data_IF_506526126295
#
_entry.id   IF_506526126295
#
_cell.length_a   1.000
_cell.length_b   1.000
_cell.length_c   1.000
_cell.angle_alpha   90.00
_cell.angle_beta   90.00
_cell.angle_gamma   90.00
#
_symmetry.space_group_name_H-M   'P 1'
#
loop_
_entity.id
_entity.type
_entity.pdbx_description
1 polymer ?
#
# COMPACT_ATOMS: atom_id res chain seq x y z
N UNK A 1 3.05 -7.74 13.09
CA UNK A 1 4.10 -7.71 13.91
C UNK A 1 4.95 -9.22 14.30
N UNK A 2 4.28 -10.02 14.22
CA UNK A 2 4.54 -11.60 14.87
C UNK A 2 5.29 -12.35 13.88
N UNK A 3 4.45 -12.02 12.33
CA UNK A 3 5.10 -12.96 11.47
C UNK A 3 6.39 -11.95 10.89
N UNK A 4 7.06 -10.84 11.70
CA UNK A 4 8.49 -10.22 11.16
C UNK A 4 9.04 -10.91 12.33
N UNK A 5 8.74 -11.29 13.76
CA UNK A 5 9.38 -11.51 14.51
C UNK A 5 10.21 -13.08 14.19
N UNK A 6 8.96 -13.93 13.24
CA UNK A 6 9.75 -15.37 13.16
C UNK A 6 9.74 -15.39 11.74
N UNK A 7 10.21 -14.30 11.37
CA UNK A 7 10.61 -14.66 9.33
C UNK A 7 12.02 -14.84 9.79
N UNK A 8 13.11 -15.32 8.45
CA UNK A 8 14.40 -15.61 8.67
C UNK A 8 14.49 -13.92 7.63
N UNK A 9 13.70 -13.86 6.96
CA UNK A 9 14.24 -12.44 6.00
C UNK A 9 13.23 -11.23 6.34
N UNK A 10 13.08 -10.44 6.62
CA UNK A 10 11.88 -9.37 6.79
C UNK A 10 12.50 -8.02 5.71
N UNK A 11 11.44 -7.75 4.88
CA UNK A 11 11.66 -6.83 3.50
C UNK A 11 10.60 -6.07 4.14
N UNK A 12 10.75 -4.58 4.24
CA UNK A 12 9.41 -3.65 4.45
C UNK A 12 9.47 -2.67 3.32
N UNK A 13 8.47 -2.68 2.90
CA UNK A 13 7.93 -1.35 2.17
C UNK A 13 7.26 -0.72 2.69
N UNK A 14 8.08 0.97 2.62
CA UNK A 14 7.78 1.94 3.68
C UNK A 14 7.40 3.07 2.16
N UNK A 15 6.07 4.02 2.89
CA UNK A 15 5.30 5.27 1.57
C UNK A 15 6.44 5.99 1.99
N UNK A 16 7.46 6.41 3.28
CA UNK A 16 8.10 7.60 2.59
C UNK A 16 9.24 6.89 3.84
N UNK A 17 10.78 7.40 3.44
CA UNK A 17 11.92 7.45 4.65
C UNK A 17 12.55 8.81 5.16
N UNK A 18 12.68 8.69 6.22
CA UNK A 18 12.58 9.84 7.36
C UNK A 18 13.68 10.25 7.86
N UNK A 19 14.49 11.17 8.58
CA UNK A 19 15.46 11.21 9.06
C UNK A 19 15.27 10.17 10.66
N UNK A 20 16.14 9.45 11.23
CA UNK A 20 16.62 8.76 12.34
C UNK A 20 15.90 9.53 13.42
N UNK A 21 15.97 10.72 13.81
CA UNK A 21 15.17 11.66 14.65
C UNK A 21 13.66 11.63 14.25
N UNK A 22 13.09 11.97 13.94
CA UNK A 22 11.41 11.77 13.35
C UNK A 22 11.20 9.99 13.87
N UNK A 23 11.89 9.38 13.80
CA UNK A 23 11.54 7.54 14.85
C UNK A 23 12.11 7.70 16.04
N UNK A 24 12.90 8.29 16.25
CA UNK A 24 13.60 8.52 17.81
C UNK A 24 12.85 9.63 18.51
N UNK A 25 11.60 10.47 18.04
CA UNK A 25 10.90 11.10 18.68
C UNK A 25 9.70 10.45 19.30
N UNK A 26 9.28 9.67 19.21
CA UNK A 26 8.67 8.54 19.82
C UNK A 26 8.54 6.88 19.46
N UNK A 27 9.28 6.80 20.51
CA UNK A 27 9.72 5.05 20.36
C UNK A 27 8.66 4.40 20.36
N UNK A 28 7.62 4.65 21.34
CA UNK A 28 6.51 3.63 21.42
C UNK A 28 5.36 3.66 20.05
N UNK A 29 5.64 4.64 18.81
CA UNK A 29 5.39 4.40 17.34
C UNK A 29 6.06 3.08 16.61
N UNK A 30 7.10 2.91 17.14
CA UNK A 30 8.27 1.61 16.35
C UNK A 30 7.39 0.40 16.43
N UNK A 31 7.10 -0.26 15.62
CA UNK A 31 6.13 -1.70 15.55
C UNK A 31 7.21 -2.42 15.46
N UNK A 32 7.70 -2.35 14.29
CA UNK A 32 9.23 -3.31 13.78
C UNK A 32 10.70 -2.61 14.01
N UNK A 33 11.20 -3.01 15.09
CA UNK A 33 12.35 -2.51 15.29
C UNK A 33 13.47 -2.83 14.24
N UNK A 34 14.29 -2.18 13.71
CA UNK A 34 15.35 -2.13 12.62
C UNK A 34 16.43 -3.46 12.58
N UNK A 35 16.67 -3.92 14.07
CA UNK A 35 17.33 -5.39 14.26
C UNK A 35 16.67 -6.75 13.45
N UNK A 36 15.17 -6.52 13.14
CA UNK A 36 14.76 -7.91 12.39
C UNK A 36 14.61 -7.30 11.32
N UNK A 37 14.84 -5.88 10.69
CA UNK A 37 14.63 -5.74 9.13
C UNK A 37 15.76 -6.21 8.41
N UNK A 38 15.63 -6.50 7.54
CA UNK A 38 16.35 -7.06 6.53
C UNK A 38 17.01 -5.86 5.28
N UNK A 39 16.31 -5.55 4.78
CA UNK A 39 16.01 -4.67 3.62
C UNK A 39 14.26 -3.58 4.11
N UNK A 40 14.85 -1.93 3.64
CA UNK A 40 13.61 -1.30 3.61
C UNK A 40 13.95 -0.70 1.89
N UNK A 41 12.33 -0.80 1.30
CA UNK A 41 12.10 -0.28 -0.34
C UNK A 41 11.90 0.95 0.36
N UNK A 42 11.91 1.97 -0.37
CA UNK A 42 10.98 3.07 -0.62
C UNK A 42 9.94 2.74 -2.09
N UNK A 43 8.44 2.57 -1.02
CA UNK A 43 7.67 2.21 -2.60
C UNK A 43 5.94 2.95 -2.16
N UNK A 44 5.94 4.35 -2.81
CA UNK A 44 5.03 4.93 -2.34
C UNK A 44 3.47 4.04 -2.92
N UNK A 45 2.54 4.43 -2.52
CA UNK A 45 1.23 4.02 -2.53
C UNK A 45 1.21 2.39 -2.92
N UNK A 46 1.91 1.98 -2.00
CA UNK A 46 2.14 0.02 -2.04
C UNK A 46 1.15 -1.22 -1.65
N UNK A 47 0.78 0.10 -0.77
CA UNK A 47 -0.96 -1.13 0.09
C UNK A 47 -2.09 -0.84 -1.22
N UNK A 48 -2.29 -0.03 -2.09
CA UNK A 48 -3.12 0.26 -3.27
C UNK A 48 -3.48 -1.67 -3.75
N UNK A 49 -4.76 -2.07 -3.60
CA UNK A 49 -5.86 -0.97 -3.27
C UNK A 49 -6.28 -1.00 -1.72
N UNK A 50 -5.92 -1.43 -0.89
CA UNK A 50 -5.79 -1.15 1.11
C UNK A 50 -5.55 0.41 0.83
N UNK A 51 -5.35 0.52 1.94
CA UNK A 51 -5.21 2.01 2.52
C UNK A 51 -3.42 1.90 3.77
N UNK A 52 -3.34 3.23 3.38
CA UNK A 52 -2.05 3.28 4.22
C UNK A 52 -2.63 4.70 5.35
N UNK A 53 -2.52 4.59 6.32
CA UNK A 53 -3.53 5.19 7.21
C UNK A 53 -2.34 6.77 7.71
N UNK A 54 -2.80 7.70 7.20
CA UNK A 54 -2.36 9.04 6.93
C UNK A 54 -1.78 9.52 5.72
N UNK A 55 -1.54 8.50 4.87
CA UNK A 55 -1.14 8.82 3.64
C UNK A 55 -2.32 8.24 2.53
N UNK A 56 -3.19 7.46 2.27
CA UNK A 56 -4.15 7.48 1.54
C UNK A 56 -5.04 5.87 2.33
N UNK A 57 -6.44 6.56 1.81
CA UNK A 57 -7.40 5.57 1.95
C UNK A 57 -7.77 4.43 0.73
N UNK A 58 -8.74 3.47 1.68
CA UNK A 58 -8.54 2.22 0.84
C UNK A 58 -9.39 2.81 -1.31
N UNK A 59 -9.47 1.78 -1.42
CA UNK A 59 -10.07 2.02 -3.27
C UNK A 59 -11.02 1.03 -2.95
N UNK A 60 -12.45 2.29 -2.14
CA UNK A 60 -13.55 1.13 -2.57
C UNK A 60 -14.25 0.76 -3.81
N UNK A 61 -13.65 1.33 -5.01
CA UNK A 61 -14.11 1.47 -6.36
C UNK A 61 -13.47 0.18 -7.06
N UNK A 62 -12.04 -0.10 -6.65
CA UNK A 62 -11.52 -1.11 -7.12
C UNK A 62 -11.99 -2.36 -6.44
N UNK A 63 -12.34 -2.31 -4.95
CA UNK A 63 -12.88 -3.65 -4.24
C UNK A 63 -14.36 -3.96 -4.90
N UNK A 64 -15.17 -2.99 -5.35
CA UNK A 64 -16.72 -3.76 -6.19
C UNK A 64 -16.28 -4.04 -7.29
N UNK A 65 -15.52 -3.19 -8.41
CA UNK A 65 -15.07 -3.65 -9.27
C UNK A 65 -14.05 -5.42 -9.40
N UNK A 66 -13.29 -5.46 -8.25
CA UNK A 66 -12.92 -7.10 -8.36
C UNK A 66 -13.80 -8.39 -8.12
N UNK A 67 -14.66 -8.26 -8.07
CA UNK A 67 -15.77 -8.99 -7.83
C UNK A 67 -16.04 -9.62 -9.26
N UNK A 68 -16.57 -8.55 -10.19
CA UNK A 68 -16.27 -9.06 -11.46
C UNK A 68 -14.94 -9.14 -11.98
N UNK A 69 -14.16 -8.72 -12.06
CA UNK A 69 -12.42 -9.97 -12.51
C UNK A 69 -12.57 -10.88 -11.51
N UNK A 70 -12.69 -11.10 -10.63
CA UNK A 70 -12.71 -12.92 -9.94
C UNK A 70 -13.95 -13.38 -10.30
N UNK A 71 -15.30 -13.00 -11.01
CA UNK A 71 -16.25 -13.88 -11.17
C UNK A 71 -15.40 -15.17 -12.18
N UNK A 72 -14.20 -15.35 -13.05
CA UNK A 72 -13.81 -16.32 -14.11
C UNK A 72 -12.60 -16.01 -14.71
N UNK A 73 -11.77 -17.03 -14.85
CA UNK A 73 -10.81 -17.00 -14.93
C UNK A 73 -9.76 -16.32 -16.21
N UNK A 74 -10.63 -16.23 -17.23
CA UNK A 74 -10.26 -15.32 -18.81
C UNK A 74 -10.22 -14.13 -17.83
N UNK A 75 -11.46 -13.28 -17.15
CA UNK A 75 -11.00 -12.19 -16.72
C UNK A 75 -10.15 -11.92 -15.51
N UNK A 76 -10.12 -12.49 -14.64
CA UNK A 76 -8.68 -12.73 -14.20
C UNK A 76 -7.67 -12.93 -14.75
N UNK A 77 -7.12 -13.29 -15.55
CA UNK A 77 -6.10 -13.35 -16.57
C UNK A 77 -5.99 -11.66 -17.33
N UNK A 78 -7.07 -11.65 -17.88
CA UNK A 78 -7.06 -10.23 -18.23
C UNK A 78 -6.60 -9.26 -17.35
N UNK A 79 -7.15 -9.13 -16.45
CA UNK A 79 -6.55 -8.54 -15.46
C UNK A 79 -5.22 -8.40 -15.13
N UNK A 80 -4.64 -9.96 -14.85
CA UNK A 80 -3.28 -9.78 -14.34
C UNK A 80 -2.36 -9.53 -15.52
N UNK A 81 -3.03 -9.83 -16.87
CA UNK A 81 -2.07 -9.50 -18.26
C UNK A 81 -2.00 -7.55 -18.37
N UNK A 82 -2.81 -6.93 -17.90
CA UNK A 82 -3.29 -5.57 -18.08
C UNK A 82 -2.27 -4.77 -17.12
N UNK A 83 -2.27 -5.19 -15.40
CA UNK A 83 -2.54 -4.60 -14.65
C UNK A 83 -0.85 -4.73 -13.74
N UNK A 84 -0.50 -6.78 -14.01
CA UNK A 84 0.66 -6.90 -13.16
C UNK A 84 1.74 -7.26 -14.41
N UNK A 85 2.09 -8.11 -15.63
CA UNK A 85 2.64 -8.40 -16.69
C UNK A 85 2.36 -7.29 -17.72
N UNK A 86 1.34 -6.27 -17.83
CA UNK A 86 1.46 -5.05 -19.11
C UNK A 86 2.21 -3.73 -18.14
N UNK A 87 2.70 -4.17 -16.88
CA UNK A 87 3.16 -3.09 -16.24
C UNK A 87 4.84 -3.10 -16.28
N UNK A 88 5.46 -2.50 -16.65
CA UNK A 88 7.26 -2.23 -16.52
C UNK A 88 7.59 -2.50 -14.95
N UNK A 89 7.34 -1.23 -13.81
CA UNK A 89 7.57 -1.23 -13.03
C UNK A 89 6.55 -0.54 -11.88
N UNK A 90 6.94 -0.10 -11.23
CA UNK A 90 6.28 0.29 -10.12
C UNK A 90 5.72 1.64 -10.77
N UNK A 91 6.30 2.72 -10.96
CA UNK A 91 6.23 3.47 -11.64
C UNK A 91 5.80 4.40 -12.85
N UNK A 92 5.36 2.98 -13.78
CA UNK A 92 4.45 2.49 -15.07
C UNK A 92 3.32 2.31 -14.05
N UNK A 93 3.14 1.28 -13.17
CA UNK A 93 1.62 1.62 -12.68
C UNK A 93 1.37 2.78 -11.88
N UNK A 94 1.77 3.20 -11.25
CA UNK A 94 1.66 4.58 -10.66
C UNK A 94 0.87 5.50 -11.53
N UNK A 95 1.88 5.97 -12.62
CA UNK A 95 1.70 6.38 -13.88
C UNK A 95 -0.17 5.96 -14.29
N UNK A 96 -0.10 4.62 -14.13
CA UNK A 96 -1.23 4.05 -15.24
C UNK A 96 -2.49 4.15 -14.02
N UNK A 97 -2.74 3.80 -12.79
CA UNK A 97 -3.73 4.50 -12.30
C UNK A 97 -3.97 5.21 -12.20
N UNK A 98 -3.27 7.00 -12.60
CA UNK A 98 -3.59 8.23 -12.93
C UNK A 98 -4.43 9.42 -11.79
N UNK A 99 -3.93 10.38 -12.03
CA UNK A 99 -3.82 11.58 -10.72
C UNK A 99 -5.48 11.56 -10.16
N UNK A 100 -6.56 11.01 -10.81
CA UNK A 100 -7.89 11.00 -10.14
C UNK A 100 -7.85 10.19 -9.01
N UNK A 101 -7.46 8.77 -9.57
CA UNK A 101 -7.32 8.42 -8.21
C UNK A 101 -6.71 8.22 -6.54
N UNK A 102 -5.68 8.87 -7.47
CA UNK A 102 -4.57 9.26 -6.46
C UNK A 102 -5.14 10.57 -5.41
N UNK A 103 -5.77 11.63 -6.38
CA UNK A 103 -6.27 13.05 -5.93
C UNK A 103 -7.92 12.28 -4.72
N UNK A 104 -8.41 11.46 -5.60
CA UNK A 104 -9.71 10.98 -4.51
C UNK A 104 -9.35 10.16 -3.43
N UNK A 105 -8.43 9.34 -3.52
CA UNK A 105 -7.56 8.58 -2.11
C UNK A 105 -6.67 9.31 -1.29
N UNK A 106 -6.71 10.34 -1.64
CA UNK A 106 -5.45 11.45 -0.96
C UNK A 106 -7.03 11.80 0.66
N UNK A 107 -5.76 11.74 1.82
CA UNK A 107 -5.97 11.96 2.98
C UNK A 107 -5.12 13.15 3.82
N UNK A 108 -6.11 13.49 4.99
CA UNK A 108 -5.05 14.55 6.18
C UNK A 108 -3.64 13.48 6.31
N UNK A 109 -2.47 13.89 6.46
CA UNK A 109 -1.09 13.03 7.02
C UNK A 109 -1.42 13.11 8.46
N UNK A 110 -2.86 12.45 8.83
CA UNK A 110 -3.25 12.58 10.32
C UNK A 110 -3.57 11.09 10.65
N UNK A 111 -2.77 10.08 11.28
CA UNK A 111 -2.98 8.93 12.07
C UNK A 111 -4.57 8.80 13.00
N UNK A 112 -4.75 9.77 12.94
CA UNK A 112 -6.06 9.62 13.46
C UNK A 112 -7.31 9.53 12.91
N UNK A 113 -6.78 10.19 11.26
CA UNK A 113 -8.13 9.80 10.39
C UNK A 113 -8.78 8.76 9.87
N UNK A 114 -10.37 8.03 10.32
CA UNK A 114 -10.79 7.71 9.73
C UNK A 114 -10.57 6.77 8.66
N UNK A 115 -10.71 5.63 8.51
CA UNK A 115 -10.31 5.09 7.11
C UNK A 115 -11.84 4.58 6.41
N UNK A 116 -12.06 5.23 5.70
CA UNK A 116 -12.97 4.54 4.67
C UNK A 116 -13.48 3.52 4.12
N UNK A 117 -14.11 2.54 4.73
CA UNK A 117 -14.33 1.26 3.99
C UNK A 117 -15.60 1.32 3.19
N UNK A 118 -15.88 2.53 2.93
CA UNK A 118 -17.06 2.50 2.01
C UNK A 118 -18.74 2.50 2.98
N UNK A 119 -19.28 2.73 1.81
CA UNK A 119 -20.91 2.00 2.30
C UNK A 119 -21.41 0.11 1.60
N UNK A 120 -21.71 -0.45 2.72
CA UNK A 120 -22.14 -1.93 2.75
C UNK A 120 -23.69 -1.63 2.28
#
# INVERSE_FOLDING_TARGET
KEAAFAAKKVILTAEEIVDESVIRSDPNRTMIPGIVVSAVCHVPFACHPSYAQGYYDRDNEFYLAWDKVSESAEATKQYLDEWVYGVKDRNAYWEKLGAEIHKRLEVPQLLSHPINYGKY
#
